data_IF_143046321859
#
_entry.id   IF_143046321859
#
_cell.length_a   1.000
_cell.length_b   1.000
_cell.length_c   1.000
_cell.angle_alpha   90.00
_cell.angle_beta   90.00
_cell.angle_gamma   90.00
#
_symmetry.space_group_name_H-M   'P 1'
#
loop_
_entity.id
_entity.type
_entity.pdbx_description
1 polymer ?
#
# COMPACT_ATOMS: atom_id res chain seq x y z
N UNK A 1 80.57 -26.84 -0.61
CA UNK A 1 79.93 -27.55 -1.69
C UNK A 1 78.89 -25.54 -1.82
N UNK A 2 79.16 -24.92 -2.14
CA UNK A 2 79.29 -23.24 -2.03
C UNK A 2 78.05 -23.38 -3.23
N UNK A 3 76.52 -23.21 -3.00
CA UNK A 3 75.66 -23.09 -3.68
C UNK A 3 75.37 -21.35 -4.53
N UNK A 4 75.72 -22.04 -5.68
CA UNK A 4 75.46 -20.90 -6.80
C UNK A 4 74.49 -19.44 -6.51
N UNK A 5 75.24 -18.20 -5.98
CA UNK A 5 73.88 -17.32 -5.87
C UNK A 5 72.85 -16.62 -6.71
N UNK A 6 73.28 -16.93 -8.00
CA UNK A 6 71.96 -17.43 -8.70
C UNK A 6 70.94 -18.49 -8.41
N UNK A 7 71.43 -19.59 -8.21
CA UNK A 7 70.01 -20.08 -8.06
C UNK A 7 69.10 -20.31 -6.74
N UNK A 8 70.28 -19.23 -5.78
CA UNK A 8 69.61 -18.85 -4.47
C UNK A 8 68.10 -17.54 -5.04
N UNK A 9 68.53 -16.32 -5.63
CA UNK A 9 68.30 -15.55 -6.78
C UNK A 9 66.67 -16.34 -7.12
N UNK A 10 66.75 -17.50 -7.65
CA UNK A 10 65.72 -17.65 -8.71
C UNK A 10 64.70 -18.56 -7.79
N UNK A 11 65.50 -19.25 -6.90
CA UNK A 11 64.53 -19.84 -5.80
C UNK A 11 63.55 -18.84 -5.01
N UNK A 12 63.78 -17.34 -4.65
CA UNK A 12 63.26 -16.73 -4.15
C UNK A 12 62.23 -16.32 -5.22
N UNK A 13 62.84 -15.95 -6.29
CA UNK A 13 61.73 -15.29 -7.16
C UNK A 13 60.76 -16.41 -7.68
N UNK A 14 60.78 -17.77 -7.92
CA UNK A 14 60.18 -18.42 -7.90
C UNK A 14 58.93 -18.94 -6.54
N UNK A 15 59.11 -18.52 -5.45
CA UNK A 15 58.82 -18.84 -4.13
C UNK A 15 57.70 -17.54 -4.06
N UNK A 16 57.93 -16.66 -4.36
CA UNK A 16 57.62 -14.97 -4.38
C UNK A 16 56.06 -15.02 -5.59
N UNK A 17 56.61 -15.67 -6.67
CA UNK A 17 56.01 -16.09 -7.61
C UNK A 17 54.46 -17.05 -7.15
N UNK A 18 55.08 -18.29 -6.62
CA UNK A 18 54.26 -18.58 -6.28
C UNK A 18 52.85 -18.60 -4.77
N UNK A 19 53.65 -17.78 -3.82
CA UNK A 19 52.89 -17.05 -3.40
C UNK A 19 51.96 -15.92 -3.89
N UNK A 20 52.31 -15.21 -4.34
CA UNK A 20 51.02 -14.35 -5.41
C UNK A 20 50.12 -15.03 -5.95
N UNK A 21 50.79 -16.15 -6.75
CA UNK A 21 49.85 -16.74 -7.55
C UNK A 21 48.83 -17.71 -6.28
N UNK A 22 49.05 -18.13 -5.52
CA UNK A 22 48.08 -18.72 -3.86
C UNK A 22 47.12 -17.52 -3.47
N UNK A 23 47.39 -16.23 -3.32
CA UNK A 23 46.72 -14.94 -3.12
C UNK A 23 46.14 -14.56 -3.75
N UNK A 24 46.46 -14.98 -5.37
CA UNK A 24 44.66 -14.09 -6.51
C UNK A 24 44.08 -15.54 -6.94
N UNK A 25 44.64 -16.94 -6.50
CA UNK A 25 43.56 -17.74 -6.59
C UNK A 25 42.79 -18.32 -5.08
N UNK A 26 42.95 -17.46 -4.19
CA UNK A 26 42.26 -17.59 -3.06
C UNK A 26 41.12 -17.31 -3.79
N UNK A 27 39.54 -18.30 -3.39
CA UNK A 27 37.94 -17.74 -3.73
C UNK A 27 38.01 -16.71 -3.41
N UNK A 28 37.41 -15.39 -3.42
CA UNK A 28 36.53 -14.54 -3.54
C UNK A 28 35.69 -14.84 -2.20
N UNK A 29 35.48 -14.94 -0.97
CA UNK A 29 33.81 -15.41 -0.48
C UNK A 29 33.62 -14.17 -0.70
N UNK A 30 32.89 -14.13 -1.30
CA UNK A 30 31.43 -13.58 -2.09
C UNK A 30 30.65 -13.43 -0.37
N UNK A 31 30.58 -12.36 -0.24
CA UNK A 31 29.73 -12.04 1.13
C UNK A 31 28.38 -12.36 0.74
N UNK A 32 27.99 -13.03 1.36
CA UNK A 32 26.10 -13.28 1.02
C UNK A 32 25.59 -12.15 1.80
N UNK A 33 25.21 -10.97 1.03
CA UNK A 33 24.67 -9.73 1.69
C UNK A 33 23.34 -9.87 1.34
N UNK A 34 22.70 -10.80 2.78
CA UNK A 34 20.99 -10.74 2.72
C UNK A 34 20.31 -9.25 2.97
N UNK A 35 19.53 -9.34 2.17
CA UNK A 35 18.54 -8.16 2.46
C UNK A 35 17.68 -8.13 3.34
N UNK A 36 17.36 -7.65 4.16
CA UNK A 36 16.36 -7.97 5.43
C UNK A 36 15.38 -6.29 4.95
N UNK A 37 13.97 -6.49 4.84
CA UNK A 37 13.42 -5.40 5.23
C UNK A 37 12.76 -5.20 6.88
N UNK A 38 13.59 -4.21 6.86
CA UNK A 38 13.04 -3.52 8.48
C UNK A 38 12.30 -2.34 8.17
N UNK A 39 10.94 -2.42 8.80
CA UNK A 39 10.46 -1.22 8.87
C UNK A 39 11.25 -0.25 9.82
N UNK A 40 11.16 0.68 8.63
CA UNK A 40 11.89 2.36 9.69
C UNK A 40 10.71 3.13 10.65
N UNK A 41 10.74 2.43 11.44
CA UNK A 41 9.81 3.28 13.15
C UNK A 41 10.59 4.52 13.35
N UNK A 42 10.07 5.50 12.87
CA UNK A 42 9.82 6.86 12.91
C UNK A 42 9.52 7.60 14.57
N UNK A 43 9.18 6.60 15.08
CA UNK A 43 8.79 6.85 16.99
C UNK A 43 10.30 6.93 17.35
N UNK A 44 11.47 5.92 16.88
CA UNK A 44 12.15 6.20 17.58
C UNK A 44 13.41 7.66 17.14
N UNK A 45 12.77 8.52 16.42
CA UNK A 45 13.71 10.04 16.20
C UNK A 45 12.73 10.75 17.00
N UNK A 46 11.67 10.82 17.75
CA UNK A 46 11.44 12.02 18.73
C UNK A 46 10.61 12.90 17.86
N UNK A 47 10.77 12.27 16.36
CA UNK A 47 10.07 13.83 15.34
C UNK A 47 8.58 13.60 15.47
N UNK A 48 7.58 14.31 15.77
CA UNK A 48 5.89 14.63 15.83
C UNK A 48 5.83 14.96 14.20
N UNK A 49 4.76 14.06 13.77
CA UNK A 49 4.81 14.46 12.08
C UNK A 49 4.13 15.67 11.94
N UNK A 50 4.69 16.34 11.27
CA UNK A 50 3.91 17.73 10.63
C UNK A 50 2.16 18.12 10.71
N UNK A 51 1.79 19.01 10.97
CA UNK A 51 0.39 19.60 10.37
C UNK A 51 0.36 20.93 10.34
N UNK A 52 -0.69 21.58 10.29
CA UNK A 52 -1.28 22.99 10.20
C UNK A 52 -0.66 23.54 11.28
N UNK A 53 -0.83 23.48 11.98
CA UNK A 53 -0.86 23.60 13.69
C UNK A 53 0.79 23.85 14.45
N UNK A 54 1.59 22.56 14.07
CA UNK A 54 2.84 22.13 14.49
C UNK A 54 3.94 22.45 13.20
N UNK A 55 3.93 23.03 12.58
CA UNK A 55 5.11 23.25 11.34
C UNK A 55 6.22 23.71 12.25
N UNK A 56 6.61 24.80 13.04
CA UNK A 56 7.64 25.26 13.42
C UNK A 56 8.16 24.16 14.08
N UNK A 57 7.40 23.92 14.90
CA UNK A 57 7.87 22.00 15.86
C UNK A 57 8.61 21.00 15.39
N UNK A 58 7.99 20.84 13.97
CA UNK A 58 8.18 19.55 13.37
C UNK A 58 9.02 19.82 12.22
N UNK A 59 8.88 20.83 11.73
CA UNK A 59 9.86 21.41 10.36
C UNK A 59 10.76 22.36 10.40
N UNK A 60 10.58 23.21 11.74
CA UNK A 60 11.70 24.36 11.84
C UNK A 60 11.20 25.30 10.52
N UNK A 61 11.81 26.97 10.81
CA UNK A 61 11.28 27.87 10.34
C UNK A 61 12.73 28.53 9.56
N UNK A 62 11.94 29.49 8.44
CA UNK A 62 11.96 29.86 7.73
C UNK A 62 12.42 31.84 8.30
N UNK A 63 13.87 32.15 8.58
CA UNK A 63 14.09 33.71 9.00
C UNK A 63 14.93 34.31 8.26
N UNK A 64 14.34 35.41 7.45
CA UNK A 64 15.31 35.78 6.62
C UNK A 64 16.15 35.09 5.53
N UNK A 65 17.12 35.26 5.69
CA UNK A 65 18.44 34.42 4.87
C UNK A 65 18.60 33.03 5.41
N UNK A 66 17.80 32.52 6.32
CA UNK A 66 18.01 31.04 6.77
C UNK A 66 16.71 30.37 7.66
N UNK A 67 17.31 29.31 7.52
CA UNK A 67 16.56 28.15 7.43
C UNK A 67 17.02 27.80 9.27
N UNK A 68 16.08 27.53 10.21
CA UNK A 68 16.46 27.21 11.46
C UNK A 68 15.50 26.05 11.86
N UNK A 69 16.23 24.83 12.01
CA UNK A 69 15.70 23.51 12.04
C UNK A 69 15.10 23.25 13.33
N UNK A 70 14.37 22.32 13.95
CA UNK A 70 13.84 21.70 15.22
C UNK A 70 15.00 21.59 15.92
N UNK A 71 16.07 21.03 15.33
CA UNK A 71 17.35 20.81 16.54
C UNK A 71 17.96 22.19 16.84
N UNK A 72 17.76 22.77 16.21
CA UNK A 72 18.30 24.92 16.35
C UNK A 72 19.75 25.03 15.25
N UNK A 73 19.74 23.94 14.74
CA UNK A 73 21.00 24.06 13.61
C UNK A 73 20.02 24.66 12.55
N UNK A 74 21.40 25.83 11.89
CA UNK A 74 20.91 27.27 11.07
C UNK A 74 21.79 26.77 9.78
N UNK A 75 20.66 26.61 8.59
CA UNK A 75 21.28 26.85 7.43
C UNK A 75 21.20 28.21 6.36
N UNK A 76 21.74 28.69 5.55
CA UNK A 76 22.19 29.82 5.04
C UNK A 76 21.07 29.93 3.65
N UNK A 77 20.86 30.64 3.19
CA UNK A 77 20.12 30.88 1.86
C UNK A 77 21.32 30.29 0.39
N UNK A 78 22.23 30.65 1.00
CA UNK A 78 23.58 31.03 0.10
C UNK A 78 24.52 29.42 -0.04
N UNK A 79 23.79 28.53 0.65
CA UNK A 79 25.06 27.53 1.11
C UNK A 79 24.43 26.83 1.08
N UNK A 80 23.68 26.16 -0.26
CA UNK A 80 23.05 24.61 -0.01
C UNK A 80 21.80 24.40 -0.49
N UNK A 81 21.29 22.74 -0.80
CA UNK A 81 19.97 22.74 -1.09
C UNK A 81 19.08 22.80 0.35
N UNK A 82 19.18 22.39 1.67
CA UNK A 82 18.88 21.83 2.40
C UNK A 82 17.68 23.28 3.14
N UNK A 83 18.33 24.66 2.95
CA UNK A 83 17.49 26.30 2.75
C UNK A 83 16.23 25.59 1.72
N UNK A 84 16.57 25.53 0.52
CA UNK A 84 15.83 26.07 -0.66
C UNK A 84 14.15 24.51 -0.43
N UNK A 85 14.94 23.42 -0.18
CA UNK A 85 14.00 21.96 0.62
C UNK A 85 13.03 22.32 1.78
N UNK A 86 13.43 23.12 2.81
CA UNK A 86 12.97 23.36 3.71
C UNK A 86 11.97 24.77 3.87
N UNK A 87 12.37 25.58 2.64
CA UNK A 87 11.29 26.31 2.68
C UNK A 87 10.35 26.13 1.58
N UNK A 88 10.90 25.49 1.04
CA UNK A 88 9.79 24.76 -0.26
C UNK A 88 8.52 24.20 0.40
N UNK A 89 9.07 22.80 0.98
CA UNK A 89 7.96 21.94 2.00
C UNK A 89 7.40 22.95 3.25
N UNK A 90 8.46 23.79 4.20
CA UNK A 90 7.63 24.75 4.53
C UNK A 90 6.05 26.01 4.24
N UNK A 91 6.78 26.47 2.98
CA UNK A 91 5.75 26.98 2.15
C UNK A 91 4.64 26.45 1.92
N UNK A 92 4.53 25.15 1.26
CA UNK A 92 3.54 24.50 0.95
C UNK A 92 2.66 23.72 2.16
N UNK A 93 3.05 24.03 3.53
CA UNK A 93 1.48 23.88 4.40
C UNK A 93 0.96 24.45 4.47
N UNK A 94 1.10 25.58 4.49
CA UNK A 94 -0.03 26.52 4.12
C UNK A 94 -1.30 26.21 3.20
N UNK A 95 -0.64 25.98 2.14
CA UNK A 95 -1.32 25.10 0.98
C UNK A 95 -2.19 23.60 0.87
N UNK A 96 -1.06 23.09 1.97
CA UNK A 96 -1.48 21.70 2.47
C UNK A 96 -2.85 21.93 4.00
N UNK A 97 -2.83 23.00 4.24
CA UNK A 97 -3.86 22.95 5.41
C UNK A 97 -4.95 22.21 5.21
N UNK A 98 -5.42 22.60 4.26
CA UNK A 98 -7.44 21.55 3.78
C UNK A 98 -7.03 20.13 4.09
N UNK A 99 -5.86 19.51 3.51
CA UNK A 99 -5.82 17.99 3.76
C UNK A 99 -5.19 17.30 4.49
N UNK A 100 -4.54 18.54 5.65
CA UNK A 100 -4.44 18.18 7.56
C UNK A 100 -5.53 18.07 8.32
N UNK A 101 -6.33 18.25 7.67
CA UNK A 101 -7.97 18.55 8.21
C UNK A 101 -8.13 16.89 8.92
N UNK A 102 -8.54 17.09 10.42
CA UNK A 102 -9.09 15.78 11.09
C UNK A 102 -10.04 15.92 10.37
N UNK A 103 -10.55 14.62 9.95
CA UNK A 103 -11.61 13.91 9.59
C UNK A 103 -12.57 13.08 10.30
N UNK A 104 -12.07 12.24 11.40
CA UNK A 104 -12.70 11.08 11.81
C UNK A 104 -11.29 10.68 13.04
N UNK A 105 -11.39 9.69 13.34
CA UNK A 105 -10.56 8.89 14.61
C UNK A 105 -10.55 7.17 13.98
N UNK A 106 -9.41 6.66 14.71
CA UNK A 106 -9.28 5.46 14.30
C UNK A 106 -9.23 4.80 16.11
N UNK A 107 -9.63 3.69 16.57
CA UNK A 107 -9.67 3.39 17.68
C UNK A 107 -8.06 2.20 17.40
N UNK A 108 -7.83 1.79 16.32
CA UNK A 108 -6.42 1.26 16.31
C UNK A 108 -5.81 1.10 15.20
N UNK A 109 -4.57 0.79 14.94
CA UNK A 109 -4.10 0.53 13.42
C UNK A 109 -4.49 -0.24 12.49
N UNK A 110 -5.77 -0.12 11.71
CA UNK A 110 -5.56 -1.37 10.85
C UNK A 110 -4.56 -1.45 9.80
N UNK A 111 -4.43 -2.47 9.41
CA UNK A 111 -3.31 -2.78 8.72
C UNK A 111 -3.60 -3.49 7.49
N UNK A 112 -3.39 -3.43 6.39
CA UNK A 112 -3.70 -3.86 5.00
C UNK A 112 -3.07 -5.24 4.99
N UNK A 113 -3.41 -5.89 4.86
CA UNK A 113 -2.70 -7.29 5.18
C UNK A 113 -3.64 -8.87 4.27
N UNK A 114 -2.93 -9.58 3.34
CA UNK A 114 -3.39 -10.44 2.73
C UNK A 114 -3.54 -11.87 3.40
N UNK A 115 -4.20 -12.55 2.85
CA UNK A 115 -6.10 -12.34 2.05
C UNK A 115 -6.62 -11.85 2.96
N UNK A 116 -7.03 -11.41 3.68
CA UNK A 116 -7.73 -10.64 4.72
C UNK A 116 -7.45 -9.83 6.07
N UNK A 117 -7.78 -8.80 6.11
CA UNK A 117 -7.84 -7.77 7.26
C UNK A 117 -8.48 -6.77 8.11
N UNK A 118 -8.54 -6.04 8.83
CA UNK A 118 -9.69 -5.22 9.45
C UNK A 118 -9.57 -4.48 8.52
N UNK A 119 -8.86 -3.85 8.20
CA UNK A 119 -8.72 -2.48 6.91
C UNK A 119 -9.61 -2.95 5.79
N UNK A 120 -9.51 -4.27 5.49
CA UNK A 120 -9.84 -4.68 3.96
C UNK A 120 -11.59 -4.96 4.12
N UNK A 121 -11.86 -5.59 5.29
CA UNK A 121 -13.73 -5.97 5.20
C UNK A 121 -14.18 -4.82 6.09
N UNK A 122 -13.55 -3.47 7.06
CA UNK A 122 -14.12 -2.59 7.08
C UNK A 122 -14.28 -1.88 5.54
N UNK A 123 -13.31 -2.03 5.00
CA UNK A 123 -13.61 -0.78 3.58
C UNK A 123 -14.79 -1.69 2.70
N UNK A 124 -14.64 -2.77 2.66
CA UNK A 124 -15.95 -3.56 1.80
C UNK A 124 -16.91 -3.40 2.47
N UNK A 125 -16.98 -3.70 3.58
CA UNK A 125 -18.74 -3.78 3.94
C UNK A 125 -18.98 -2.14 3.92
N UNK A 126 -18.22 -1.41 4.27
CA UNK A 126 -18.78 0.07 3.84
C UNK A 126 -18.85 0.52 3.03
N UNK A 127 -18.46 0.05 1.96
CA UNK A 127 -18.90 0.07 0.41
C UNK A 127 -19.98 -0.03 0.11
N UNK A 128 -20.20 -1.73 0.42
CA UNK A 128 -21.53 -2.65 0.23
C UNK A 128 -22.73 -1.67 0.93
N UNK A 129 -22.55 -1.45 2.13
CA UNK A 129 -23.41 -0.39 2.88
C UNK A 129 -24.16 0.63 1.94
N UNK A 130 -22.88 1.63 1.94
CA UNK A 130 -23.02 2.61 0.96
C UNK A 130 -23.86 2.96 -0.50
N UNK A 131 -23.29 1.16 -1.20
CA UNK A 131 -24.20 0.93 -2.19
C UNK A 131 -25.25 0.73 -2.52
N UNK A 132 -25.59 -0.21 -1.44
CA UNK A 132 -27.05 -0.55 -1.23
C UNK A 132 -27.67 0.43 -1.05
N UNK A 133 -27.82 1.65 0.24
CA UNK A 133 -28.23 2.68 0.36
C UNK A 133 -28.61 3.81 -0.79
N UNK A 134 -27.16 3.99 -1.43
CA UNK A 134 -27.02 4.92 -3.15
C UNK A 134 -27.84 4.77 -4.18
N UNK A 135 -28.15 3.06 -4.23
CA UNK A 135 -28.32 2.53 -5.23
C UNK A 135 -30.42 1.83 -5.21
N UNK A 136 -30.63 1.74 -3.97
CA UNK A 136 -31.58 1.20 -3.14
C UNK A 136 -31.61 -0.49 -4.03
N UNK A 137 -30.91 -0.76 -4.30
CA UNK A 137 -30.48 -2.42 -4.69
C UNK A 137 -29.57 -2.83 -3.64
N UNK A 138 -30.65 -4.71 -3.77
CA UNK A 138 -29.74 -5.65 -2.78
C UNK A 138 -28.26 -5.53 -3.23
N UNK A 139 -26.98 -5.66 -2.29
CA UNK A 139 -26.23 -5.98 -2.27
C UNK A 139 -25.39 -6.96 -1.30
N UNK A 140 -25.26 -8.61 -2.29
CA UNK A 140 -25.41 -9.43 -1.60
C UNK A 140 -23.95 -10.40 -1.40
N UNK A 141 -22.96 -9.01 -2.63
CA UNK A 141 -21.33 -9.84 -3.04
C UNK A 141 -21.00 -7.84 -3.38
N UNK A 142 -19.53 -7.88 -2.25
CA UNK A 142 -18.71 -7.03 -2.43
C UNK A 142 -16.95 -7.59 -3.01
N UNK A 143 -17.14 -7.06 -3.98
CA UNK A 143 -15.56 -7.55 -4.61
C UNK A 143 -15.02 -6.05 -5.07
N UNK A 144 -13.43 -5.87 -4.27
CA UNK A 144 -12.27 -4.58 -4.67
C UNK A 144 -11.40 -5.60 -4.62
N UNK A 145 -10.07 -4.73 -5.03
CA UNK A 145 -8.96 -5.23 -4.84
C UNK A 145 -8.07 -4.72 -3.83
N UNK A 146 -7.06 -5.30 -3.40
CA UNK A 146 -6.24 -4.84 -2.30
C UNK A 146 -4.99 -3.56 -3.18
N UNK A 147 -5.10 -3.94 -4.53
CA UNK A 147 -4.27 -2.65 -4.91
C UNK A 147 -5.07 -1.34 -4.90
N UNK A 148 -5.94 -1.53 -4.19
CA UNK A 148 -6.65 -0.24 -4.61
C UNK A 148 -6.29 0.63 -2.92
N UNK A 149 -6.00 -0.17 -2.01
CA UNK A 149 -5.75 0.04 -0.81
C UNK A 149 -4.28 0.52 -0.53
N UNK A 150 -3.62 1.66 -0.26
CA UNK A 150 -2.17 1.98 -0.96
C UNK A 150 -1.40 1.86 0.80
N UNK A 151 -2.03 2.40 2.10
CA UNK A 151 -1.83 2.81 3.13
C UNK A 151 -2.29 2.23 3.93
N UNK A 152 -2.30 1.87 5.28
CA UNK A 152 -2.65 1.36 6.64
C UNK A 152 -3.51 2.79 6.94
N UNK A 153 -4.73 2.44 7.72
CA UNK A 153 -5.28 3.12 8.66
C UNK A 153 -4.69 3.97 9.63
N UNK A 154 -4.13 4.85 9.89
CA UNK A 154 -3.28 5.03 11.03
C UNK A 154 -4.16 5.15 12.82
N UNK A 155 -4.05 4.90 14.00
CA UNK A 155 -4.77 4.86 14.78
C UNK A 155 -4.49 6.34 15.54
N UNK A 156 -5.51 6.73 15.77
CA UNK A 156 -5.64 7.94 16.12
C UNK A 156 -6.53 9.09 15.28
N UNK A 157 -6.11 10.04 15.39
CA UNK A 157 -6.94 11.17 14.49
C UNK A 157 -6.39 10.91 12.70
N UNK A 158 -7.85 11.22 12.01
CA UNK A 158 -7.69 10.50 10.59
C UNK A 158 -7.81 11.70 10.05
N UNK A 159 -6.59 12.06 9.01
CA UNK A 159 -6.13 13.02 7.98
C UNK A 159 -6.96 13.38 6.91
N UNK A 160 -7.22 14.45 6.28
CA UNK A 160 -7.46 13.72 5.05
C UNK A 160 -6.64 13.50 3.77
N UNK A 161 -6.02 13.72 4.34
CA UNK A 161 -4.24 13.44 3.77
C UNK A 161 -4.24 11.92 3.75
N UNK A 162 -4.42 11.53 4.83
CA UNK A 162 -4.95 9.88 5.06
C UNK A 162 -5.57 8.80 3.83
N UNK A 163 -6.49 9.46 3.38
CA UNK A 163 -7.48 8.75 2.52
C UNK A 163 -6.85 9.50 1.12
N UNK A 164 -6.40 10.31 1.08
CA UNK A 164 -5.96 10.76 -0.13
C UNK A 164 -4.63 9.52 -0.38
N UNK A 165 -4.13 9.61 0.39
CA UNK A 165 -2.97 8.33 0.18
C UNK A 165 -3.65 7.08 -0.06
N UNK A 166 -4.68 6.62 0.74
CA UNK A 166 -5.14 5.79 0.22
C UNK A 166 -5.63 5.42 -0.31
N UNK A 167 -6.33 6.10 -0.95
CA UNK A 167 -7.49 6.00 -2.08
C UNK A 167 -7.21 6.65 -3.44
N UNK A 168 -5.88 6.79 -3.90
CA UNK A 168 -5.58 7.57 -4.90
C UNK A 168 -5.65 7.46 -6.25
N UNK A 169 -6.64 6.67 -6.17
CA UNK A 169 -7.59 6.11 -7.71
C UNK A 169 -8.62 6.98 -7.79
N UNK A 170 -8.70 7.45 -9.05
CA UNK A 170 -10.46 7.89 -9.21
C UNK A 170 -11.20 6.70 -9.74
N UNK A 171 -11.17 5.20 -9.10
CA UNK A 171 -12.24 4.39 -9.46
C UNK A 171 -13.54 4.76 -9.10
N UNK A 172 -14.37 4.84 -9.85
CA UNK A 172 -16.38 5.10 -9.39
C UNK A 172 -16.66 3.86 -9.02
N UNK A 173 -17.50 3.81 -8.01
CA UNK A 173 -18.33 2.89 -7.14
C UNK A 173 -19.05 2.11 -8.82
N UNK A 174 -19.75 1.01 -8.43
CA UNK A 174 -20.23 0.53 -9.77
C UNK A 174 -20.96 -0.96 -8.79
N UNK A 175 -22.50 -1.17 -9.23
CA UNK A 175 -22.96 -1.96 -9.44
C UNK A 175 -23.17 -2.80 -10.05
N UNK A 176 -23.01 -4.61 -10.05
CA UNK A 176 -23.98 -5.35 -11.40
C UNK A 176 -24.87 -6.41 -10.56
N UNK A 177 -25.73 -6.87 -11.69
CA UNK A 177 -25.98 -7.94 -11.53
C UNK A 177 -25.41 -9.34 -11.92
N UNK A 178 -25.22 -9.88 -11.20
CA UNK A 178 -24.48 -11.88 -11.68
C UNK A 178 -24.83 -13.06 -11.21
N UNK A 179 -25.06 -13.88 -12.11
CA UNK A 179 -25.74 -14.64 -11.83
C UNK A 179 -24.63 -15.44 -10.91
N UNK A 180 -25.17 -16.95 -10.12
CA UNK A 180 -24.05 -17.18 -8.95
C UNK A 180 -22.93 -18.11 -9.94
N UNK A 181 -22.97 -18.60 -10.77
CA UNK A 181 -22.08 -19.44 -11.61
C UNK A 181 -21.03 -18.21 -12.32
N UNK A 182 -21.31 -17.32 -12.44
CA UNK A 182 -20.05 -16.12 -13.11
C UNK A 182 -19.62 -15.50 -11.85
N UNK A 183 -20.12 -15.22 -10.39
CA UNK A 183 -19.47 -15.75 -9.54
C UNK A 183 -18.29 -16.47 -9.12
N UNK A 184 -18.92 -18.21 -8.92
CA UNK A 184 -18.37 -18.91 -9.18
C UNK A 184 -16.94 -18.73 -10.21
N UNK A 185 -16.66 -18.37 -11.48
CA UNK A 185 -15.98 -18.58 -11.72
C UNK A 185 -14.72 -17.11 -12.02
N UNK A 186 -15.48 -16.62 -11.26
CA UNK A 186 -14.43 -15.20 -10.98
C UNK A 186 -13.87 -15.75 -9.47
N UNK A 187 -14.65 -16.21 -8.54
CA UNK A 187 -13.72 -17.12 -7.55
C UNK A 187 -12.98 -17.99 -7.87
N UNK A 188 -13.13 -19.06 -8.47
CA UNK A 188 -12.39 -20.32 -9.47
C UNK A 188 -10.89 -19.28 -9.62
N UNK A 189 -11.29 -18.77 -10.64
CA UNK A 189 -10.37 -17.64 -10.94
C UNK A 189 -9.17 -17.14 -10.20
N UNK A 190 -9.72 -16.19 -9.30
CA UNK A 190 -8.74 -15.79 -7.81
C UNK A 190 -8.32 -16.98 -7.19
N UNK A 191 -8.77 -17.94 -6.68
CA UNK A 191 -7.88 -19.08 -6.59
C UNK A 191 -6.97 -19.96 -7.23
N UNK A 192 -7.16 -19.68 -8.39
CA UNK A 192 -5.36 -19.84 -9.30
C UNK A 192 -4.68 -19.07 -8.97
N UNK A 193 -4.82 -17.58 -8.41
CA UNK A 193 -3.61 -16.46 -9.08
C UNK A 193 -3.87 -15.77 -7.59
N UNK A 194 -4.90 -15.29 -7.61
CA UNK A 194 -4.78 -14.32 -6.31
C UNK A 194 -6.20 -14.15 -5.47
N UNK A 195 -6.55 -14.16 -4.55
CA UNK A 195 -7.95 -13.69 -4.15
C UNK A 195 -7.93 -11.63 -3.80
N UNK A 196 -8.66 -11.62 -3.80
CA UNK A 196 -8.80 -10.35 -3.86
C UNK A 196 -9.91 -9.24 -2.89
N UNK A 197 -10.20 -8.31 -2.40
CA UNK A 197 -10.63 -7.81 -1.43
C UNK A 197 -12.06 -8.20 -1.50
N UNK A 198 -13.04 -9.30 -0.31
CA UNK A 198 -14.16 -10.25 -0.67
C UNK A 198 -15.39 -9.40 0.25
N UNK A 199 -16.74 -9.40 -0.06
CA UNK A 199 -17.92 -8.92 0.92
C UNK A 199 -18.76 -9.68 1.32
N UNK A 200 -19.27 -10.09 1.99
CA UNK A 200 -20.72 -10.68 1.48
C UNK A 200 -20.66 -12.34 1.44
N UNK A 201 -19.24 -12.24 1.16
CA UNK A 201 -19.45 -13.86 -0.23
C UNK A 201 -17.74 -14.77 1.23
N UNK A 202 -17.71 -16.27 1.23
CA UNK A 202 -17.11 -16.97 1.52
C UNK A 202 -16.20 -17.85 0.72
N UNK A 203 -15.22 -18.02 0.42
CA UNK A 203 -13.87 -18.78 -0.46
C UNK A 203 -13.22 -19.38 0.40
N UNK A 204 -13.06 -20.86 0.22
CA UNK A 204 -12.31 -21.56 0.59
C UNK A 204 -11.75 -22.14 -0.54
N UNK A 205 -10.33 -22.13 -0.35
CA UNK A 205 -9.43 -22.68 -1.82
C UNK A 205 -8.18 -23.93 -1.01
N UNK A 206 -8.06 -24.91 -1.89
CA UNK A 206 -6.82 -25.61 -1.62
C UNK A 206 -5.85 -25.69 -2.78
N UNK A 207 -4.95 -25.19 -2.21
CA UNK A 207 -4.28 -25.03 -3.62
C UNK A 207 -4.35 -23.99 -4.46
N UNK A 208 -4.34 -24.30 -5.95
CA UNK A 208 -4.70 -23.35 -7.12
C UNK A 208 -6.60 -24.09 -7.37
N UNK A 209 -7.29 -24.33 -6.41
CA UNK A 209 -8.55 -25.16 -6.54
C UNK A 209 -9.74 -24.55 -5.17
N UNK A 210 -10.51 -23.74 -5.81
CA UNK A 210 -11.67 -23.67 -5.05
C UNK A 210 -12.58 -24.79 -4.93
N UNK A 211 -12.74 -25.00 -3.02
CA UNK A 211 -13.24 -25.85 -3.00
C UNK A 211 -14.71 -25.70 -2.15
N UNK A 212 -14.76 -24.33 -1.75
CA UNK A 212 -16.11 -23.96 -0.78
C UNK A 212 -16.64 -22.77 -1.55
N UNK A 213 -17.66 -22.28 -1.56
CA UNK A 213 -18.27 -20.84 -1.66
C UNK A 213 -19.54 -20.59 -1.36
N UNK A 214 -19.88 -19.47 -0.22
CA UNK A 214 -21.36 -19.62 0.23
C UNK A 214 -21.14 -17.76 -0.22
N UNK A 215 -22.22 -17.50 -0.15
CA UNK A 215 -23.12 -16.31 0.01
C UNK A 215 -24.16 -15.69 1.05
N UNK A 216 -23.56 -15.15 1.47
CA UNK A 216 -24.41 -14.99 3.38
C UNK A 216 -24.97 -15.98 3.74
N UNK A 217 -23.36 -16.49 3.72
CA UNK A 217 -23.90 -18.11 4.66
C UNK A 217 -24.12 -19.34 3.74
N UNK A 218 -24.84 -19.23 2.72
CA UNK A 218 -25.31 -20.26 1.84
C UNK A 218 -24.42 -20.42 0.84
N UNK A 219 -24.54 -22.06 0.83
CA UNK A 219 -23.89 -22.08 -0.76
C UNK A 219 -24.72 -21.70 -1.77
N UNK A 220 -23.77 -21.05 -2.79
CA UNK A 220 -23.99 -20.32 -3.93
C UNK A 220 -24.65 -21.39 -5.27
N UNK A 221 -25.96 -20.71 -5.45
CA UNK A 221 -26.31 -21.03 -6.44
C UNK A 221 -26.50 -20.60 -8.03
N UNK A 222 -25.75 -21.00 -8.92
CA UNK A 222 -25.63 -21.00 -10.27
C UNK A 222 -26.68 -20.30 -10.58
N UNK A 223 -27.98 -20.23 -10.50
CA UNK A 223 -29.06 -19.89 -11.59
C UNK A 223 -29.71 -17.97 -11.30
N UNK A 224 -29.03 -18.41 -9.64
CA UNK A 224 -29.75 -17.44 -8.71
C UNK A 224 -28.84 -15.67 -9.21
N UNK A 225 -29.38 -14.49 -9.47
CA UNK A 225 -28.74 -13.51 -9.42
C UNK A 225 -28.14 -12.90 -8.47
N UNK A 226 -27.16 -12.31 -7.99
CA UNK A 226 -26.72 -11.94 -6.74
C UNK A 226 -26.38 -10.10 -7.20
N UNK A 227 -26.41 -9.32 -6.48
CA UNK A 227 -26.22 -7.70 -6.20
C UNK A 227 -24.62 -7.52 -6.12
N UNK A 228 -23.92 -7.30 -6.67
CA UNK A 228 -22.46 -6.60 -6.76
C UNK A 228 -22.23 -5.69 -6.43
N UNK A 229 -21.41 -5.74 -5.25
CA UNK A 229 -20.90 -3.98 -5.39
C UNK A 229 -19.37 -4.10 -5.90
N UNK A 230 -18.79 -3.34 -6.65
CA UNK A 230 -17.61 -2.95 -7.36
C UNK A 230 -16.94 -1.83 -7.73
N UNK A 231 -15.90 -2.15 -8.31
CA UNK A 231 -15.08 -0.58 -8.53
C UNK A 231 -15.19 -0.76 -10.40
N UNK A 232 -14.43 0.28 -10.64
CA UNK A 232 -14.59 0.88 -12.69
C UNK A 232 -13.61 -0.01 -12.95
N UNK A 233 -12.14 0.05 -12.47
CA UNK A 233 -11.05 -0.85 -12.66
C UNK A 233 -11.12 -2.44 -13.11
N UNK A 234 -12.41 -3.01 -11.86
CA UNK A 234 -12.10 -4.19 -12.54
C UNK A 234 -13.27 -4.80 -13.14
N UNK A 235 -14.04 -3.96 -13.89
CA UNK A 235 -15.33 -4.18 -14.63
C UNK A 235 -14.60 -4.93 -16.19
N UNK A 236 -13.27 -4.06 -16.58
CA UNK A 236 -12.67 -4.51 -18.07
C UNK A 236 -11.59 -4.80 -18.17
N UNK A 237 -10.74 -6.03 -16.86
CA UNK A 237 -9.75 -6.11 -17.19
C UNK A 237 -8.50 -6.33 -15.67
N UNK A 238 -9.09 -5.22 -15.10
CA UNK A 238 -8.23 -4.98 -13.88
C UNK A 238 -8.22 -5.96 -12.77
N UNK A 239 -6.99 -6.35 -12.67
CA UNK A 239 -6.37 -7.52 -11.97
C UNK A 239 -6.23 -8.61 -12.39
N UNK A 240 -6.37 -8.76 -13.93
CA UNK A 240 -7.07 -9.88 -14.32
C UNK A 240 -8.53 -9.98 -14.26
N UNK A 241 -9.50 -9.45 -14.03
CA UNK A 241 -11.03 -9.65 -13.56
C UNK A 241 -11.84 -8.91 -14.63
N UNK A 242 -13.04 -9.76 -15.22
CA UNK A 242 -13.51 -8.64 -16.04
C UNK A 242 -14.75 -9.05 -15.26
N UNK A 243 -15.23 -8.13 -14.64
CA UNK A 243 -16.55 -8.31 -13.77
C UNK A 243 -17.66 -8.14 -14.44
N UNK A 244 -17.37 -7.29 -15.47
CA UNK A 244 -19.09 -6.83 -16.32
C UNK A 244 -19.30 -7.70 -17.78
N UNK A 245 -18.23 -8.45 -17.73
CA UNK A 245 -18.09 -9.27 -19.11
C UNK A 245 -19.82 -10.17 -18.88
N UNK A 246 -20.12 -10.75 -17.81
CA UNK A 246 -21.60 -11.70 -18.07
C UNK A 246 -22.42 -11.07 -17.25
N UNK A 247 -22.16 -9.38 -16.81
CA UNK A 247 -23.70 -9.32 -15.75
C UNK A 247 -24.54 -8.67 -16.95
N UNK A 248 -26.18 -8.96 -16.03
CA UNK A 248 -27.34 -8.63 -16.88
C UNK A 248 -27.40 -7.53 -16.48
N UNK A 249 -27.00 -6.89 -15.82
CA UNK A 249 -26.76 -5.27 -15.10
C UNK A 249 -25.51 -4.79 -15.01
N UNK A 250 -25.37 -3.29 -15.38
CA UNK A 250 -24.32 -2.83 -15.20
C UNK A 250 -24.70 -1.21 -14.68
N UNK A 251 -24.48 -0.49 -13.35
CA UNK A 251 -24.72 0.70 -13.02
C UNK A 251 -23.38 1.21 -12.63
N UNK A 252 -22.45 2.20 -13.52
CA UNK A 252 -21.48 2.95 -13.10
C UNK A 252 -22.00 4.30 -12.24
N UNK A 253 -21.58 4.25 -10.85
CA UNK A 253 -22.36 5.48 -10.26
C UNK A 253 -21.52 6.62 -10.33
N UNK A 254 -22.16 8.30 -10.32
CA UNK A 254 -20.96 9.30 -10.19
C UNK A 254 -19.67 9.81 -9.44
N UNK A 255 -20.07 8.59 -8.25
CA UNK A 255 -19.00 8.61 -6.96
C UNK A 255 -18.19 7.95 -7.51
N UNK A 256 -16.52 8.52 -6.46
CA UNK A 256 -16.06 8.46 -6.57
C UNK A 256 -14.91 7.47 -5.27
N UNK A 257 -14.97 6.66 -5.04
CA UNK A 257 -14.12 5.45 -4.38
C UNK A 257 -13.65 6.45 -3.00
N UNK A 258 -12.88 7.52 -3.42
CA UNK A 258 -12.28 8.48 -2.57
C UNK A 258 -13.26 9.09 -1.92
N UNK A 259 -14.23 9.70 -2.63
CA UNK A 259 -15.47 11.02 -1.99
C UNK A 259 -16.35 9.87 -0.64
N UNK A 260 -16.73 8.85 -1.29
CA UNK A 260 -17.44 8.22 -0.52
C UNK A 260 -16.95 7.68 0.37
N UNK A 261 -15.52 7.14 0.46
CA UNK A 261 -14.44 6.99 1.76
C UNK A 261 -14.82 8.03 3.01
N UNK A 262 -14.37 8.81 2.64
CA UNK A 262 -14.07 10.30 3.18
C UNK A 262 -15.49 10.87 3.98
N UNK A 263 -16.40 10.33 2.86
CA UNK A 263 -18.11 10.92 3.76
C UNK A 263 -18.21 9.72 4.58
N UNK A 264 -17.92 8.45 4.23
CA UNK A 264 -18.33 7.08 5.75
C UNK A 264 -17.84 7.56 7.14
N UNK A 265 -16.21 7.87 6.46
CA UNK A 265 -15.31 8.67 8.09
C UNK A 265 -16.06 9.45 8.53
N UNK A 266 -16.39 10.62 7.76
CA UNK A 266 -16.55 11.83 8.27
C UNK A 266 -18.21 11.28 9.47
N UNK A 267 -18.83 10.61 8.56
CA UNK A 267 -20.16 10.84 9.09
C UNK A 267 -20.15 9.49 10.19
N UNK A 268 -18.56 8.37 10.68
CA UNK A 268 -18.52 8.01 11.63
C UNK A 268 -18.54 7.85 13.11
N UNK A 269 -18.64 9.90 13.38
CA UNK A 269 -18.20 10.64 14.47
C UNK A 269 -17.10 9.86 15.57
N UNK A 270 -16.05 9.71 15.03
CA UNK A 270 -15.12 8.59 16.00
C UNK A 270 -15.57 7.38 16.11
#
# INVERSE_FOLDING_TARGET
MIMNNNLIDMLEKTVVAVVLAVMICAPARSQEISWSRKKIDGSRTGVVASNAENVDEAMGRISGNKYIAPNGKTFKKCCGVTYRVAKALIDAQEEMKDVKKVIGYSADNMVRKYPESELSNWFIDALMKWSAEKTGKKIDVGITNFGGLRVNMPKGDIMLDDMMSMFPFRNKVCYLALKGKYIREIAEKMAETSFQILGGIRCEARGNKLTSLTIGGEPVDDAKTYGVCTISFLLDGGDNLYLAKNASEVIILDDYIFDVMIKIVKDLEG
#
